data_IF_139636105730
#
_entry.id   IF_139636105730
#
_cell.length_a   1.000
_cell.length_b   1.000
_cell.length_c   1.000
_cell.angle_alpha   90.00
_cell.angle_beta   90.00
_cell.angle_gamma   90.00
#
_symmetry.space_group_name_H-M   'P 1'
#
loop_
_entity.id
_entity.type
_entity.pdbx_description
1 polymer ?
#
# COMPACT_ATOMS: atom_id res chain seq x y z
N UNK A 1 4.54 6.45 13.43
CA UNK A 1 3.01 6.50 12.80
C UNK A 1 2.53 7.17 13.55
N UNK A 2 1.76 7.95 12.70
CA UNK A 2 1.05 9.39 13.83
C UNK A 2 -0.04 8.21 14.31
N UNK A 3 -0.31 8.81 15.35
CA UNK A 3 -1.55 8.18 16.58
C UNK A 3 -2.91 8.73 16.12
N UNK A 4 -3.83 8.19 15.83
CA UNK A 4 -5.39 8.76 15.56
C UNK A 4 -5.99 9.84 16.27
N UNK A 5 -5.39 9.91 17.78
CA UNK A 5 -6.35 10.67 18.55
C UNK A 5 -5.95 12.23 18.59
N UNK A 6 -5.09 12.52 17.35
CA UNK A 6 -4.25 14.35 17.17
C UNK A 6 -4.53 14.21 15.80
N UNK A 7 -5.32 13.63 14.79
CA UNK A 7 -5.05 13.50 13.13
C UNK A 7 -6.25 14.96 12.87
N UNK A 8 -5.91 15.47 12.10
CA UNK A 8 -6.32 16.75 11.31
C UNK A 8 -7.70 15.77 10.86
N UNK A 9 -9.01 17.11 11.14
CA UNK A 9 -10.41 16.17 10.78
C UNK A 9 -10.35 15.64 9.41
N UNK A 10 -9.80 16.84 8.37
CA UNK A 10 -9.99 16.09 6.92
C UNK A 10 -8.97 15.15 6.51
N UNK A 11 -7.86 14.85 7.37
CA UNK A 11 -7.00 13.48 7.65
C UNK A 11 -7.68 12.06 7.95
N UNK A 12 -8.59 12.63 9.42
CA UNK A 12 -9.50 11.75 9.83
C UNK A 12 -10.73 11.23 9.11
N UNK A 13 -11.57 11.97 7.58
CA UNK A 13 -12.02 11.98 7.25
C UNK A 13 -11.46 11.18 6.08
N UNK A 14 -10.31 11.46 5.27
CA UNK A 14 -9.80 10.61 4.50
C UNK A 14 -9.73 9.28 4.73
N UNK A 15 -9.28 8.97 6.05
CA UNK A 15 -8.87 7.44 6.88
C UNK A 15 -10.26 6.82 7.03
N UNK A 16 -11.34 7.34 6.95
CA UNK A 16 -12.53 6.96 7.37
C UNK A 16 -13.18 6.83 5.98
N UNK A 17 -12.46 7.64 4.86
CA UNK A 17 -12.98 7.20 3.54
C UNK A 17 -12.40 5.82 2.94
N UNK A 18 -11.15 5.44 3.28
CA UNK A 18 -10.67 4.06 2.96
C UNK A 18 -10.91 3.28 3.28
N UNK A 19 -11.74 3.50 4.60
CA UNK A 19 -12.26 2.52 5.34
C UNK A 19 -13.95 1.91 4.84
N UNK A 20 -14.37 3.05 4.22
CA UNK A 20 -15.53 2.28 3.26
C UNK A 20 -16.27 1.63 2.91
N UNK A 21 -17.44 1.41 3.37
CA UNK A 21 -18.01 -0.07 2.04
C UNK A 21 -17.81 0.27 0.81
N UNK A 22 -18.09 1.64 0.63
CA UNK A 22 -17.69 1.86 -0.50
C UNK A 22 -16.47 1.69 -1.08
N UNK A 23 -15.33 1.80 -0.86
CA UNK A 23 -13.91 1.71 -1.49
C UNK A 23 -13.87 -0.19 -1.02
N UNK A 24 -14.62 -0.38 -0.25
CA UNK A 24 -14.52 -2.26 -0.50
C UNK A 24 -14.67 -2.87 -1.86
N UNK A 25 -15.73 -1.95 -2.03
CA UNK A 25 -16.87 -2.29 -3.11
C UNK A 25 -16.04 -1.84 -4.79
N UNK A 26 -15.95 -1.08 -4.44
CA UNK A 26 -15.08 -0.10 -6.08
C UNK A 26 -13.65 -0.47 -5.94
N UNK A 27 -13.03 -1.22 -4.93
CA UNK A 27 -11.81 -1.69 -5.34
C UNK A 27 -12.16 -3.23 -5.62
N UNK A 28 -13.08 -4.24 -5.16
CA UNK A 28 -13.36 -5.46 -5.59
C UNK A 28 -13.98 -5.37 -7.23
N UNK A 29 -14.16 -4.36 -7.60
CA UNK A 29 -15.11 -4.10 -9.12
C UNK A 29 -13.34 -3.59 -10.13
N UNK A 30 -12.68 -3.25 -9.45
CA UNK A 30 -11.67 -2.62 -10.39
C UNK A 30 -10.38 -3.91 -10.48
N UNK A 31 -10.52 -4.37 -9.26
CA UNK A 31 -8.89 -5.84 -8.97
C UNK A 31 -10.04 -7.05 -9.16
N UNK A 32 -10.95 -7.31 -9.48
CA UNK A 32 -11.41 -8.87 -9.37
C UNK A 32 -11.90 -9.56 -8.04
N UNK A 33 -10.81 -8.84 -6.80
CA UNK A 33 -10.78 -9.65 -5.77
C UNK A 33 -12.23 -9.43 -4.75
N UNK A 34 -13.01 -10.10 -3.87
CA UNK A 34 -13.97 -10.53 -3.42
C UNK A 34 -13.61 -9.65 -1.96
N UNK A 35 -13.21 -8.50 -1.90
CA UNK A 35 -13.21 -7.54 -0.57
C UNK A 35 -14.60 -6.96 -0.42
N UNK A 36 -16.21 -7.22 -1.06
CA UNK A 36 -17.18 -6.92 -0.58
C UNK A 36 -18.22 -7.63 -1.06
N UNK A 37 -19.55 -8.42 0.15
CA UNK A 37 -20.26 -9.38 -0.22
C UNK A 37 -20.98 -8.83 -1.50
N UNK A 38 -21.06 -7.31 -1.90
CA UNK A 38 -21.86 -7.32 -3.22
C UNK A 38 -20.64 -7.11 -4.03
N UNK A 39 -19.83 -7.57 -4.07
CA UNK A 39 -18.51 -8.02 -5.46
C UNK A 39 -19.35 -9.40 -6.15
N UNK A 40 -19.40 -8.87 -7.42
CA UNK A 40 -19.52 -10.42 -8.40
C UNK A 40 -18.91 -11.63 -8.20
N UNK A 41 -19.31 -12.88 -8.13
CA UNK A 41 -18.24 -13.78 -7.78
C UNK A 41 -17.05 -14.29 -8.63
N UNK A 42 -15.98 -14.69 -8.17
CA UNK A 42 -14.88 -14.56 -8.97
C UNK A 42 -15.19 -15.16 -10.68
N UNK A 43 -14.61 -14.83 -11.33
CA UNK A 43 -14.77 -14.92 -12.81
C UNK A 43 -14.17 -16.30 -13.36
N UNK A 44 -13.24 -16.60 -12.77
CA UNK A 44 -12.43 -17.97 -12.60
C UNK A 44 -12.93 -19.06 -12.61
N UNK A 45 -12.71 -20.01 -13.62
CA UNK A 45 -13.42 -21.54 -13.21
C UNK A 45 -12.71 -22.84 -13.13
N UNK A 46 -11.35 -21.75 -12.21
CA UNK A 46 -10.42 -22.74 -11.72
C UNK A 46 -10.09 -22.34 -10.68
N UNK A 47 -10.70 -21.62 -9.93
CA UNK A 47 -10.67 -21.31 -8.74
C UNK A 47 -10.82 -22.94 -7.83
N UNK A 48 -10.44 -23.36 -7.57
CA UNK A 48 -10.59 -24.85 -6.52
C UNK A 48 -11.16 -24.28 -5.00
N UNK A 49 -12.46 -24.89 -5.22
CA UNK A 49 -13.05 -24.16 -4.08
C UNK A 49 -12.60 -25.44 -3.11
N UNK A 50 -11.13 -25.76 -2.34
CA UNK A 50 -10.48 -26.34 -1.50
C UNK A 50 -11.11 -25.68 -0.33
N UNK A 51 -12.00 -26.13 0.36
CA UNK A 51 -12.61 -25.92 1.76
C UNK A 51 -11.39 -25.63 2.79
N UNK A 52 -12.05 -24.45 3.79
CA UNK A 52 -11.40 -24.54 5.02
C UNK A 52 -11.04 -23.60 5.32
N UNK A 53 -10.89 -22.05 4.88
CA UNK A 53 -10.39 -21.24 5.98
C UNK A 53 -12.15 -20.20 5.89
N UNK A 54 -12.04 -20.17 7.30
CA UNK A 54 -12.91 -19.61 8.26
C UNK A 54 -13.37 -18.54 7.56
N UNK A 55 -15.03 -18.15 7.42
CA UNK A 55 -15.43 -16.73 7.29
C UNK A 55 -14.41 -15.48 7.84
N UNK A 56 -13.36 -15.21 7.13
CA UNK A 56 -12.72 -13.62 7.49
C UNK A 56 -13.68 -13.03 6.87
N UNK A 57 -14.00 -12.53 7.64
CA UNK A 57 -14.67 -11.15 6.71
C UNK A 57 -13.73 -9.90 6.04
N UNK A 58 -14.05 -9.68 5.22
CA UNK A 58 -12.72 -8.29 4.82
C UNK A 58 -12.08 -7.72 5.45
N UNK A 59 -11.15 -7.09 5.50
CA UNK A 59 -10.01 -6.78 6.65
C UNK A 59 -9.48 -5.80 6.12
N UNK A 60 -8.52 -4.48 6.92
CA UNK A 60 -7.57 -3.83 6.23
C UNK A 60 -6.76 -3.07 7.35
N UNK A 61 -5.48 -2.72 6.89
CA UNK A 61 -4.71 -2.01 7.74
C UNK A 61 -4.36 -0.58 7.21
N UNK A 62 -4.15 0.17 7.84
CA UNK A 62 -3.95 1.44 7.61
C UNK A 62 -2.85 2.27 8.23
N UNK A 63 -2.10 3.25 7.42
CA UNK A 63 -0.96 3.70 8.25
C UNK A 63 -0.77 5.14 7.40
N UNK A 64 -1.21 6.53 8.44
CA UNK A 64 -0.38 7.84 7.26
C UNK A 64 1.07 7.74 7.53
N UNK A 65 1.89 7.69 6.64
CA UNK A 65 3.19 7.84 7.08
C UNK A 65 3.83 8.88 6.03
N UNK A 66 5.27 9.25 6.57
CA UNK A 66 5.64 10.96 6.50
C UNK A 66 7.52 10.62 5.95
N UNK A 67 7.47 10.44 4.57
CA UNK A 67 8.69 10.20 4.14
C UNK A 67 9.36 11.85 3.84
N UNK A 68 10.83 11.57 4.37
CA UNK A 68 11.65 12.49 4.40
C UNK A 68 13.61 12.09 4.30
N UNK A 69 14.42 12.62 4.22
CA UNK A 69 15.73 12.21 4.34
C UNK A 69 16.22 10.78 5.42
N UNK A 70 16.39 10.14 5.37
CA UNK A 70 16.79 9.09 6.12
C UNK A 70 15.86 8.11 6.32
N UNK A 71 14.80 8.29 5.47
CA UNK A 71 13.42 6.96 6.45
C UNK A 71 13.65 6.02 4.83
N UNK A 72 13.34 4.73 5.74
CA UNK A 72 13.75 3.53 4.79
C UNK A 72 12.40 2.42 5.39
N UNK A 73 12.56 1.37 4.94
CA UNK A 73 11.83 0.44 5.45
C UNK A 73 12.43 -0.64 5.01
N UNK A 74 12.70 -1.73 5.47
CA UNK A 74 13.11 -3.04 5.57
C UNK A 74 12.31 -4.46 5.65
N UNK A 75 12.82 -5.33 4.78
CA UNK A 75 11.89 -6.52 4.92
C UNK A 75 12.46 -7.68 6.33
N UNK A 76 11.46 -8.14 6.85
CA UNK A 76 11.66 -8.80 8.11
C UNK A 76 11.10 -9.58 8.24
N UNK A 77 11.90 -10.81 9.13
CA UNK A 77 11.26 -12.35 8.91
C UNK A 77 10.02 -12.34 9.55
N UNK A 78 9.87 -11.62 10.50
CA UNK A 78 8.31 -11.41 11.04
C UNK A 78 7.14 -10.84 10.91
N UNK A 79 7.62 -10.12 9.39
CA UNK A 79 6.20 -9.14 9.56
C UNK A 79 4.51 -10.34 8.70
N UNK A 80 4.34 -10.36 9.54
CA UNK A 80 2.66 -11.05 9.44
C UNK A 80 2.27 -10.21 8.37
N UNK A 81 2.06 -9.65 7.84
CA UNK A 81 1.42 -8.57 6.73
C UNK A 81 2.10 -9.56 5.34
N UNK A 82 2.53 -9.34 5.35
CA UNK A 82 3.57 -10.60 4.20
C UNK A 82 3.70 -12.34 4.64
N UNK A 83 2.47 -12.80 5.42
CA UNK A 83 2.08 -14.19 5.22
C UNK A 83 0.87 -14.17 4.65
N UNK A 84 0.20 -13.23 4.19
CA UNK A 84 -1.10 -13.66 3.59
C UNK A 84 -1.16 -12.75 2.02
N UNK A 85 -1.63 -13.29 1.17
CA UNK A 85 -1.73 -12.31 0.13
C UNK A 85 -2.88 -10.87 0.78
N UNK A 86 -2.33 -9.72 0.01
CA UNK A 86 -3.30 -8.57 -0.11
C UNK A 86 -2.97 -7.57 -1.04
N UNK A 87 -4.28 -6.52 -1.29
CA UNK A 87 -4.13 -6.00 -2.20
C UNK A 87 -3.74 -4.29 -1.38
N UNK A 88 -2.02 -4.03 -1.92
CA UNK A 88 -1.75 -2.80 -1.17
C UNK A 88 -2.29 -1.16 -2.21
N UNK A 89 -2.96 -0.53 -1.29
CA UNK A 89 -3.24 1.21 -1.95
C UNK A 89 -2.64 1.90 -1.04
N UNK A 90 -1.80 2.54 -2.05
CA UNK A 90 -1.10 3.62 -1.57
C UNK A 90 -1.22 5.18 -2.09
N UNK A 91 -2.01 5.95 -1.93
CA UNK A 91 -2.25 7.51 -2.37
C UNK A 91 -1.10 8.29 -1.65
N UNK A 92 -0.35 8.89 -2.40
CA UNK A 92 1.09 9.80 -2.43
C UNK A 92 0.74 11.07 -2.28
N UNK A 93 0.64 11.72 -1.54
CA UNK A 93 0.33 13.25 -1.53
C UNK A 93 1.74 14.67 -1.45
N UNK A 94 1.77 15.77 -1.73
CA UNK A 94 2.68 16.50 -1.26
C UNK A 94 4.14 15.83 -1.78
N UNK A 95 3.94 15.33 -2.90
CA UNK A 95 5.30 14.59 -3.35
C UNK A 95 6.25 15.98 -3.96
N UNK A 96 7.23 16.21 -3.90
CA UNK A 96 8.13 17.32 -4.08
C UNK A 96 8.07 17.74 -6.04
N UNK A 97 8.09 18.72 -6.55
CA UNK A 97 8.51 18.66 -8.35
C UNK A 97 9.93 17.81 -8.71
N UNK A 98 10.20 16.85 -9.18
CA UNK A 98 11.72 16.40 -9.20
C UNK A 98 12.07 15.69 -8.47
N UNK A 99 11.17 14.98 -7.51
CA UNK A 99 11.73 13.71 -6.84
C UNK A 99 11.57 12.67 -7.99
N UNK A 100 12.27 12.34 -8.59
CA UNK A 100 13.09 11.19 -9.39
C UNK A 100 13.36 9.99 -8.32
N UNK A 101 13.19 9.15 -9.19
CA UNK A 101 13.91 7.42 -8.90
C UNK A 101 15.09 7.44 -7.73
N UNK A 102 15.94 8.15 -8.40
CA UNK A 102 17.30 8.31 -7.60
C UNK A 102 17.57 9.12 -6.10
N UNK A 103 16.35 10.01 -5.96
CA UNK A 103 16.30 10.04 -4.59
C UNK A 103 15.98 9.25 -3.50
N UNK A 104 15.63 8.18 -4.00
CA UNK A 104 14.58 6.66 -3.35
C UNK A 104 13.74 7.36 -2.69
N UNK A 105 12.86 6.52 -1.70
CA UNK A 105 11.41 6.41 -1.37
C UNK A 105 10.57 5.76 -2.25
N UNK A 106 11.04 5.32 -3.19
CA UNK A 106 10.03 4.39 -3.85
C UNK A 106 9.50 3.19 -3.19
N UNK A 107 8.87 2.17 -3.53
CA UNK A 107 8.39 1.27 -3.05
C UNK A 107 8.66 0.19 -3.93
N UNK A 108 9.81 -0.63 -3.76
CA UNK A 108 9.79 -1.83 -4.52
C UNK A 108 9.08 -2.95 -3.91
N UNK A 109 8.83 -3.98 -5.25
CA UNK A 109 8.11 -5.34 -4.81
C UNK A 109 8.82 -6.09 -5.35
N UNK A 110 9.52 -7.23 -4.64
CA UNK A 110 10.34 -8.67 -5.04
C UNK A 110 9.72 -9.71 -4.54
N UNK A 111 10.14 -10.50 -5.72
CA UNK A 111 9.85 -11.95 -4.98
C UNK A 111 10.65 -12.96 -4.11
N UNK A 112 10.29 -13.15 -3.08
CA UNK A 112 10.56 -13.23 -2.13
C UNK A 112 11.72 -15.08 -2.03
N UNK A 113 12.56 -14.93 -1.22
CA UNK A 113 13.75 -15.43 -1.63
C UNK A 113 14.49 -15.39 -2.97
N UNK A 114 14.28 -14.46 -4.05
CA UNK A 114 15.01 -14.09 -5.11
C UNK A 114 15.64 -12.79 -4.83
N UNK A 115 16.67 -12.66 -6.02
CA UNK A 115 17.02 -11.39 -6.64
C UNK A 115 16.20 -10.71 -7.74
N UNK A 116 15.19 -11.21 -7.52
CA UNK A 116 14.24 -10.37 -9.16
C UNK A 116 13.42 -9.39 -8.13
N UNK A 117 13.47 -8.21 -8.85
CA UNK A 117 12.31 -6.98 -8.52
C UNK A 117 11.58 -7.28 -9.60
N UNK A 118 10.31 -7.54 -8.81
CA UNK A 118 8.99 -7.20 -9.52
C UNK A 118 8.11 -6.34 -10.23
N UNK A 119 8.15 -5.02 -9.32
CA UNK A 119 7.64 -3.52 -9.44
C UNK A 119 8.36 -2.50 -8.42
N UNK A 120 8.09 -1.73 -9.11
CA UNK A 120 8.88 -0.33 -8.59
C UNK A 120 7.21 0.74 -8.76
N UNK A 121 7.19 0.74 -7.28
CA UNK A 121 6.02 2.42 -7.30
C UNK A 121 6.63 3.65 -7.25
N UNK A 122 7.49 4.59 -7.93
CA UNK A 122 8.06 5.21 -7.70
C UNK A 122 6.44 6.85 -7.26
N UNK A 123 6.95 7.64 -6.17
CA UNK A 123 5.28 8.46 -5.55
C UNK A 123 5.47 9.71 -6.70
N UNK A 124 4.50 9.98 -6.61
CA UNK A 124 4.05 11.03 -7.43
C UNK A 124 2.44 11.40 -6.60
N UNK A 125 2.61 12.68 -6.64
CA UNK A 125 1.26 13.53 -6.00
C UNK A 125 0.18 13.68 -6.39
N UNK A 126 -0.77 13.06 -5.55
CA UNK A 126 -2.54 12.96 -6.04
C UNK A 126 -2.30 11.33 -6.74
N UNK A 127 -1.13 10.54 -6.74
CA UNK A 127 -1.16 9.49 -7.47
C UNK A 127 -1.74 8.19 -6.39
N UNK A 128 -2.58 7.30 -6.53
CA UNK A 128 -3.28 6.38 -5.99
C UNK A 128 -3.18 4.94 -6.64
N UNK A 129 -1.98 4.20 -5.83
CA UNK A 129 -1.22 3.16 -6.72
C UNK A 129 -1.68 1.85 -6.18
N UNK A 130 -2.56 1.09 -6.86
CA UNK A 130 -2.81 -0.61 -6.37
C UNK A 130 -2.00 -1.29 -6.57
N UNK A 131 -1.74 -2.69 -5.68
CA UNK A 131 -0.92 -3.66 -5.65
C UNK A 131 -1.44 -4.58 -5.29
N UNK A 132 -1.44 -5.84 -6.12
CA UNK A 132 -1.96 -6.85 -5.27
C UNK A 132 -0.42 -7.81 -5.02
N UNK A 133 -0.58 -8.30 -4.02
CA UNK A 133 0.82 -8.76 -3.18
C UNK A 133 0.71 -10.45 -3.16
N UNK A 134 0.78 -11.43 -3.30
CA UNK A 134 0.92 -13.07 -3.06
C UNK A 134 1.77 -13.16 -1.42
N UNK A 135 1.76 -14.32 -1.38
CA UNK A 135 2.59 -15.10 -0.25
C UNK A 135 3.97 -14.69 -0.75
N UNK A 136 4.30 -14.74 -2.05
CA UNK A 136 5.71 -15.12 -2.47
C UNK A 136 6.18 -13.74 -2.91
N UNK A 137 5.55 -12.78 -2.41
CA UNK A 137 5.30 -11.03 -2.78
C UNK A 137 5.49 -10.56 -1.81
N UNK A 138 7.19 -9.55 -1.43
CA UNK A 138 7.68 -8.54 -0.30
C UNK A 138 7.72 -7.86 -0.62
N UNK A 139 7.88 -6.56 -0.09
CA UNK A 139 7.82 -5.26 -0.23
C UNK A 139 8.79 -4.10 0.59
N UNK A 140 9.82 -3.45 0.37
CA UNK A 140 10.06 -2.24 0.99
C UNK A 140 10.60 -1.35 0.22
N UNK A 141 10.42 0.19 1.08
CA UNK A 141 10.58 1.62 0.83
C UNK A 141 11.96 2.15 0.47
N UNK A 142 12.55 1.65 -0.49
CA UNK A 142 14.19 2.55 -0.58
C UNK A 142 14.89 3.82 0.06
N UNK A 143 15.55 3.43 0.75
CA UNK A 143 16.13 4.48 1.48
C UNK A 143 15.94 5.83 0.79
N UNK A 144 15.88 6.96 1.56
CA UNK A 144 15.58 8.35 0.97
C UNK A 144 16.72 8.85 1.12
N UNK A 145 17.40 9.31 0.42
CA UNK A 145 18.86 9.77 0.23
C UNK A 145 19.03 11.43 0.11
N UNK A 146 20.27 11.62 0.58
CA UNK A 146 20.88 13.15 0.94
C UNK A 146 20.01 14.18 -0.60
N UNK A 147 19.85 14.03 -1.78
CA UNK A 147 19.44 14.63 -2.70
C UNK A 147 18.09 15.03 -2.86
N UNK A 148 17.50 14.72 -1.86
CA UNK A 148 15.83 15.24 -1.75
C UNK A 148 16.50 16.74 -0.84
N UNK A 149 17.52 16.55 -0.12
CA UNK A 149 17.84 18.58 0.49
C UNK A 149 17.95 19.78 -0.47
N UNK A 150 18.03 18.90 -1.80
CA UNK A 150 18.30 20.29 -3.04
C UNK A 150 17.12 20.46 -4.11
N UNK A 151 15.77 19.58 -3.35
CA UNK A 151 14.57 19.50 -4.06
C UNK A 151 13.99 20.85 -3.87
N UNK A 152 14.47 22.01 -2.77
CA UNK A 152 14.33 23.21 -2.66
C UNK A 152 13.20 23.40 -1.23
N UNK A 153 11.83 23.53 -0.89
CA UNK A 153 11.75 24.27 0.48
C UNK A 153 10.73 22.93 0.71
N UNK A 154 10.25 22.22 0.03
CA UNK A 154 9.57 20.86 0.51
C UNK A 154 10.85 19.82 0.46
N UNK A 155 10.93 19.30 1.45
CA UNK A 155 11.78 17.66 1.67
C UNK A 155 11.26 16.39 1.72
N UNK A 156 9.91 16.52 1.84
CA UNK A 156 8.96 15.41 2.52
C UNK A 156 7.74 15.41 1.33
N UNK A 157 7.36 14.11 1.83
CA UNK A 157 5.65 13.73 0.88
C UNK A 157 5.07 12.87 2.05
N UNK A 158 3.78 12.50 1.70
CA UNK A 158 3.13 11.85 2.95
C UNK A 158 2.43 10.75 2.19
N UNK A 159 2.18 9.77 2.28
CA UNK A 159 1.21 8.66 1.74
C UNK A 159 0.18 8.33 3.16
N UNK A 160 -0.59 8.09 2.35
CA UNK A 160 -2.09 6.49 3.14
C UNK A 160 -1.80 5.78 2.63
N UNK A 161 -1.01 4.55 3.21
CA UNK A 161 -1.17 3.15 2.79
C UNK A 161 -1.76 2.16 3.67
N UNK A 162 -2.89 1.48 2.70
CA UNK A 162 -3.89 0.76 3.13
C UNK A 162 -3.17 -0.30 2.90
N UNK A 163 -3.84 -1.70 3.25
CA UNK A 163 -3.67 -2.85 2.47
C UNK A 163 -4.65 -3.54 3.05
N UNK A 164 -5.19 -4.51 1.74
CA UNK A 164 -6.69 -4.86 2.06
C UNK A 164 -6.48 -6.27 1.84
N UNK A 165 -7.59 -7.30 2.63
CA UNK A 165 -7.30 -8.50 2.77
C UNK A 165 -8.97 -9.34 2.42
N UNK A 166 -9.01 -10.38 2.02
CA UNK A 166 -10.12 -11.32 2.21
C UNK A 166 -10.34 -12.05 3.10
#
# INVERSE_FOLDING_TARGET
>A
VLKDEHLPEIVSNCCKFMKSEAVFLILSQLTGLKLHHLAPPDSDPDSDEEDGKKDSSPGMTLSIRKWCHSCYTLIRDGDQGNQCSALDAMLFLGVPKGWELDHGGFTSYIAKDEDEELLTVVPRSNCFALVYRDVESVRFTKYVNASVLDLGKEKNYFDISCSYFE
#
